data_IF_955688195217
#
_entry.id   IF_955688195217
#
_cell.length_a   1.000
_cell.length_b   1.000
_cell.length_c   1.000
_cell.angle_alpha   90.00
_cell.angle_beta   90.00
_cell.angle_gamma   90.00
#
_symmetry.space_group_name_H-M   'P 1'
#
loop_
_entity.id
_entity.type
_entity.pdbx_description
1 polymer ?
#
# COMPACT_ATOMS: atom_id res chain seq x y z
N UNK A 1 37.41 14.74 28.45
CA UNK A 1 36.40 14.49 29.56
C UNK A 1 35.19 14.29 29.79
N UNK A 2 34.94 13.25 30.27
CA UNK A 2 33.76 12.41 30.88
C UNK A 2 32.73 13.18 31.50
N UNK A 3 31.78 13.42 31.12
CA UNK A 3 30.72 14.94 32.46
C UNK A 3 30.00 12.88 32.88
N UNK A 4 29.52 12.78 33.98
CA UNK A 4 28.65 12.24 34.64
C UNK A 4 26.68 12.72 34.64
N UNK A 5 26.08 11.69 34.38
CA UNK A 5 24.80 12.24 34.54
C UNK A 5 24.46 11.60 35.70
N UNK A 6 23.50 12.81 36.05
CA UNK A 6 23.47 12.91 37.72
C UNK A 6 21.83 12.26 38.05
N UNK A 7 21.83 11.24 38.87
CA UNK A 7 20.91 10.10 39.12
C UNK A 7 19.98 10.63 39.69
N UNK A 8 19.59 11.99 39.94
CA UNK A 8 18.41 12.80 41.13
C UNK A 8 17.35 12.69 40.26
N UNK A 9 17.06 12.60 39.37
CA UNK A 9 15.73 12.75 38.77
C UNK A 9 14.27 11.80 38.48
N UNK A 10 14.63 10.66 38.72
CA UNK A 10 13.83 9.03 38.57
C UNK A 10 12.86 9.23 39.78
N UNK A 11 12.67 9.99 40.64
CA UNK A 11 11.80 9.66 41.87
C UNK A 11 10.31 10.46 41.86
N UNK A 12 9.37 11.74 40.73
CA UNK A 12 8.69 11.42 40.50
C UNK A 12 7.60 10.61 39.97
N UNK A 13 7.67 9.62 39.10
CA UNK A 13 7.10 9.21 38.19
C UNK A 13 6.31 7.94 38.98
N UNK A 14 6.34 7.36 39.90
CA UNK A 14 6.07 6.40 41.02
C UNK A 14 4.99 6.32 41.87
N UNK A 15 4.81 7.83 41.97
CA UNK A 15 3.66 7.88 43.02
C UNK A 15 2.31 8.05 42.75
N UNK A 16 1.66 7.83 41.57
CA UNK A 16 0.40 8.30 41.03
C UNK A 16 -0.33 6.93 40.61
N UNK A 17 0.57 5.74 41.50
CA UNK A 17 -0.10 4.24 40.68
C UNK A 17 -1.04 3.82 42.58
N UNK A 18 -0.79 4.67 43.35
CA UNK A 18 -1.04 4.11 44.82
C UNK A 18 -2.15 5.05 45.76
N UNK A 19 -3.09 5.62 44.79
CA UNK A 19 -4.25 6.06 45.65
C UNK A 19 -5.48 5.88 44.32
N UNK A 20 -5.81 5.00 44.12
CA UNK A 20 -7.52 4.89 43.95
C UNK A 20 -8.55 5.21 44.81
N UNK A 21 -9.49 5.99 45.22
CA UNK A 21 -10.54 5.54 45.93
C UNK A 21 -11.63 4.78 45.61
N UNK A 22 -11.74 3.23 46.50
CA UNK A 22 -12.96 2.66 46.56
C UNK A 22 -14.25 3.68 46.36
N UNK A 23 -14.84 2.96 44.88
CA UNK A 23 -16.77 3.68 44.28
C UNK A 23 -17.57 3.16 45.45
N UNK A 24 -18.85 4.23 45.17
CA UNK A 24 -20.49 3.67 46.46
C UNK A 24 -20.68 2.47 45.70
N UNK A 25 -21.25 1.44 46.68
CA UNK A 25 -21.77 0.37 45.93
C UNK A 25 -23.40 0.86 46.66
N UNK A 26 -24.21 0.85 44.70
CA UNK A 26 -24.94 1.42 44.93
C UNK A 26 -26.15 -0.16 44.72
N UNK A 27 -26.90 0.04 45.70
CA UNK A 27 -28.05 -0.83 45.75
C UNK A 27 -29.17 -0.85 44.73
N UNK A 28 -29.32 -2.34 44.20
CA UNK A 28 -30.24 -2.33 43.13
C UNK A 28 -31.94 -3.02 43.43
N UNK A 29 -32.41 -1.54 43.69
CA UNK A 29 -33.82 -1.84 43.57
C UNK A 29 -34.25 -0.71 42.86
N UNK A 30 -34.92 -1.15 41.84
CA UNK A 30 -36.48 -0.21 40.85
C UNK A 30 -35.90 -0.52 38.96
N UNK A 31 -36.12 -1.55 38.86
CA UNK A 31 -36.08 -2.33 37.22
C UNK A 31 -37.41 -1.77 36.86
N UNK A 32 -38.00 -0.94 37.28
CA UNK A 32 -39.20 -0.74 36.39
C UNK A 32 -39.56 0.26 35.33
N UNK A 33 -38.72 1.69 35.90
CA UNK A 33 -38.33 2.47 34.93
C UNK A 33 -37.53 2.53 34.17
N UNK A 34 -36.29 1.99 34.45
CA UNK A 34 -35.03 1.75 32.77
C UNK A 34 -35.26 0.80 32.03
N UNK A 35 -35.82 -0.35 32.17
CA UNK A 35 -36.86 -0.62 31.34
C UNK A 35 -37.80 -0.04 29.85
N UNK A 36 -38.45 1.40 30.43
CA UNK A 36 -39.39 1.95 29.89
C UNK A 36 -38.91 3.26 29.06
N UNK A 37 -37.38 4.00 29.39
CA UNK A 37 -36.69 4.38 28.84
C UNK A 37 -35.82 3.73 28.41
N UNK A 38 -35.78 2.69 28.23
CA UNK A 38 -34.34 2.03 27.33
C UNK A 38 -35.43 1.75 26.12
N UNK A 39 -37.01 1.47 26.20
CA UNK A 39 -37.83 1.45 25.12
C UNK A 39 -38.56 2.47 24.21
N UNK A 40 -38.51 3.75 25.22
CA UNK A 40 -38.55 4.56 24.21
C UNK A 40 -37.87 5.92 23.37
N UNK A 41 -36.25 5.45 24.12
CA UNK A 41 -35.27 5.44 23.52
C UNK A 41 -34.69 5.01 21.95
N UNK A 42 -34.88 3.15 22.59
CA UNK A 42 -34.90 2.29 21.21
C UNK A 42 -35.99 2.97 19.77
N UNK A 43 -37.37 3.83 20.22
CA UNK A 43 -38.29 3.61 19.32
C UNK A 43 -37.78 4.71 18.76
N UNK A 44 -37.15 5.84 19.10
CA UNK A 44 -36.77 7.07 18.73
C UNK A 44 -35.70 6.77 17.67
N UNK A 45 -34.68 6.31 18.37
CA UNK A 45 -33.41 5.64 17.80
C UNK A 45 -33.90 4.59 16.24
N UNK A 46 -35.15 3.98 16.27
CA UNK A 46 -35.58 3.81 15.04
C UNK A 46 -36.09 4.30 13.89
N UNK A 47 -36.88 5.48 14.45
CA UNK A 47 -37.61 6.11 13.53
C UNK A 47 -36.40 7.41 13.27
N UNK A 48 -35.27 7.73 13.90
CA UNK A 48 -34.39 8.61 13.12
C UNK A 48 -33.51 7.64 12.39
N UNK A 49 -33.23 6.54 12.41
CA UNK A 49 -32.86 5.80 11.14
C UNK A 49 -33.71 5.38 9.92
N UNK A 50 -35.02 5.34 10.40
CA UNK A 50 -36.01 5.22 9.39
C UNK A 50 -35.98 6.30 8.34
N UNK A 51 -36.39 7.24 8.67
CA UNK A 51 -35.99 8.96 8.17
C UNK A 51 -34.41 9.03 7.73
N UNK A 52 -33.75 8.47 8.60
CA UNK A 52 -32.29 8.46 7.71
C UNK A 52 -32.07 7.44 6.71
N UNK A 53 -33.16 6.60 6.31
CA UNK A 53 -32.74 5.64 5.31
C UNK A 53 -33.92 6.42 4.19
N UNK A 54 -34.88 6.73 4.39
CA UNK A 54 -35.85 7.46 3.47
C UNK A 54 -35.08 9.08 2.47
N UNK A 55 -34.10 9.36 3.68
CA UNK A 55 -32.87 10.92 3.44
C UNK A 55 -32.35 10.21 2.35
N UNK A 56 -31.31 8.91 2.63
CA UNK A 56 -30.25 8.34 1.73
C UNK A 56 -30.97 7.83 0.56
N UNK A 57 -32.18 7.43 0.08
CA UNK A 57 -33.16 6.93 -0.85
C UNK A 57 -33.27 7.93 -1.64
N UNK A 58 -33.53 9.03 -1.47
CA UNK A 58 -33.95 10.38 -1.81
C UNK A 58 -33.05 10.68 -2.87
N UNK A 59 -31.57 10.84 -2.78
CA UNK A 59 -30.67 10.84 -3.71
C UNK A 59 -30.82 10.58 -4.95
N UNK A 60 -31.07 8.92 -5.42
CA UNK A 60 -31.35 8.46 -6.10
C UNK A 60 -33.00 8.02 -6.74
N UNK A 61 -33.68 8.88 -7.93
CA UNK A 61 -34.30 7.98 -8.42
C UNK A 61 -34.86 6.87 -8.39
N UNK A 62 -35.50 6.17 -7.71
CA UNK A 62 -36.01 4.73 -7.07
C UNK A 62 -36.77 4.42 -8.42
N UNK A 63 -36.04 3.15 -9.35
CA UNK A 63 -36.52 2.76 -10.52
C UNK A 63 -37.93 1.74 -10.20
N UNK A 64 -38.99 1.72 -10.56
CA UNK A 64 -40.20 1.03 -10.36
C UNK A 64 -39.75 -0.51 -10.69
N UNK A 65 -40.42 -1.29 -10.12
CA UNK A 65 -40.18 -2.92 -10.33
C UNK A 65 -40.50 -3.53 -11.27
N UNK A 66 -40.69 -2.82 -12.59
CA UNK A 66 -41.15 -3.75 -14.11
C UNK A 66 -39.83 -2.51 -14.85
N UNK A 67 -39.29 -1.37 -14.00
CA UNK A 67 -38.60 -1.15 -15.00
C UNK A 67 -36.89 -1.89 -14.60
N UNK A 68 -37.00 -1.99 -13.20
CA UNK A 68 -35.57 -3.31 -12.84
C UNK A 68 -35.73 -4.48 -13.46
N UNK A 69 -36.92 -4.87 -13.66
CA UNK A 69 -37.18 -6.23 -14.11
C UNK A 69 -36.87 -6.34 -15.86
N UNK A 70 -37.20 -5.28 -16.76
CA UNK A 70 -36.87 -4.69 -17.93
C UNK A 70 -35.29 -4.95 -18.09
N UNK A 71 -34.74 -4.40 -16.98
CA UNK A 71 -33.33 -3.69 -16.89
C UNK A 71 -32.89 -5.20 -17.21
N UNK A 72 -33.26 -6.30 -15.89
CA UNK A 72 -32.60 -7.23 -15.77
C UNK A 72 -32.92 -8.33 -16.99
N UNK A 73 -33.63 -8.54 -17.71
CA UNK A 73 -34.06 -9.16 -19.25
C UNK A 73 -33.29 -9.06 -20.00
N UNK A 74 -33.25 -7.69 -20.51
CA UNK A 74 -32.40 -7.34 -21.24
C UNK A 74 -30.58 -7.51 -21.20
N UNK A 75 -30.50 -7.30 -19.89
CA UNK A 75 -28.42 -7.86 -19.69
C UNK A 75 -28.59 -9.46 -19.54
N UNK A 76 -29.81 -10.04 -19.03
CA UNK A 76 -29.38 -11.62 -19.33
C UNK A 76 -29.62 -12.04 -20.75
N UNK A 77 -30.49 -11.26 -21.83
CA UNK A 77 -30.15 -11.48 -23.20
C UNK A 77 -28.95 -11.09 -23.61
N UNK A 78 -28.65 -10.12 -23.29
CA UNK A 78 -26.83 -9.66 -23.83
C UNK A 78 -25.98 -10.75 -23.22
N UNK A 79 -25.86 -11.36 -22.70
CA UNK A 79 -24.83 -11.99 -21.81
C UNK A 79 -25.41 -13.79 -22.71
N UNK A 80 -26.35 -14.01 -22.93
CA UNK A 80 -26.85 -15.33 -24.07
C UNK A 80 -26.47 -14.85 -25.09
N UNK A 81 -26.37 -13.98 -25.57
CA UNK A 81 -26.07 -13.37 -27.32
C UNK A 81 -24.71 -13.46 -27.39
N UNK A 82 -23.72 -12.82 -26.24
CA UNK A 82 -22.36 -12.79 -26.13
C UNK A 82 -21.46 -14.54 -26.29
N UNK A 83 -22.62 -15.39 -25.26
CA UNK A 83 -21.99 -16.75 -24.82
C UNK A 83 -22.26 -17.31 -26.27
N UNK A 84 -23.58 -17.36 -27.00
CA UNK A 84 -23.42 -18.26 -27.91
C UNK A 84 -22.50 -17.51 -29.25
N UNK A 85 -22.31 -15.77 -29.13
CA UNK A 85 -21.32 -15.24 -30.21
C UNK A 85 -19.88 -16.50 -29.54
N UNK A 86 -19.45 -16.51 -28.89
CA UNK A 86 -18.28 -17.06 -28.31
C UNK A 86 -18.20 -18.61 -28.72
N UNK A 87 -18.92 -19.69 -28.59
CA UNK A 87 -19.38 -21.21 -28.85
C UNK A 87 -19.03 -20.84 -30.46
N UNK A 88 -19.65 -20.55 -31.61
CA UNK A 88 -19.46 -20.51 -32.78
C UNK A 88 -18.61 -20.16 -33.06
N UNK A 89 -17.58 -18.99 -32.40
CA UNK A 89 -16.08 -18.74 -32.90
C UNK A 89 -15.32 -20.43 -32.15
N UNK A 90 -16.25 -21.54 -32.02
CA UNK A 90 -14.92 -22.31 -31.22
C UNK A 90 -14.31 -22.52 -30.06
N UNK A 91 -14.38 -21.36 -29.28
CA UNK A 91 -14.19 -21.80 -27.32
C UNK A 91 -14.69 -22.53 -27.06
N UNK A 92 -14.28 -23.49 -26.56
CA UNK A 92 -14.49 -24.80 -25.05
C UNK A 92 -15.69 -24.04 -24.52
N UNK A 93 -14.72 -22.91 -23.59
CA UNK A 93 -15.64 -21.95 -22.45
C UNK A 93 -16.20 -20.93 -22.42
N UNK A 94 -17.27 -20.68 -22.08
CA UNK A 94 -17.19 -18.70 -22.25
C UNK A 94 -16.42 -18.01 -21.51
N UNK A 95 -16.04 -17.22 -22.26
CA UNK A 95 -15.40 -16.21 -21.63
C UNK A 95 -15.79 -14.78 -20.64
N UNK A 96 -15.81 -15.00 -19.51
CA UNK A 96 -16.97 -14.11 -18.50
C UNK A 96 -15.81 -12.99 -18.05
N UNK A 97 -14.36 -12.67 -18.59
CA UNK A 97 -13.73 -11.97 -17.95
C UNK A 97 -14.14 -10.89 -18.43
N UNK A 98 -13.93 -9.54 -17.15
CA UNK A 98 -13.98 -7.82 -17.39
C UNK A 98 -13.37 -7.39 -18.70
N UNK A 99 -14.08 -6.84 -19.80
CA UNK A 99 -13.55 -6.17 -20.89
C UNK A 99 -12.94 -4.84 -20.35
N UNK A 100 -13.45 -4.30 -19.18
CA UNK A 100 -12.66 -3.42 -18.36
C UNK A 100 -11.30 -3.37 -17.58
N UNK A 101 -10.72 -4.68 -17.91
CA UNK A 101 -9.36 -4.81 -17.30
C UNK A 101 -8.40 -4.10 -18.43
N UNK A 102 -7.66 -3.37 -17.90
CA UNK A 102 -6.37 -2.30 -18.68
C UNK A 102 -7.26 -1.20 -18.90
N UNK A 103 -8.60 -0.85 -19.09
CA UNK A 103 -9.14 0.22 -19.25
C UNK A 103 -9.39 1.02 -17.86
N UNK A 104 -9.36 0.95 -17.21
CA UNK A 104 -9.92 1.34 -15.64
C UNK A 104 -8.17 1.54 -15.48
N UNK A 105 -8.34 2.28 -14.14
CA UNK A 105 -7.06 2.81 -13.41
C UNK A 105 -6.18 3.77 -14.27
N UNK A 106 -4.85 4.58 -13.96
CA UNK A 106 -4.19 5.64 -14.26
C UNK A 106 -3.03 4.57 -15.71
N UNK A 107 -3.93 5.74 -16.61
CA UNK A 107 -3.13 5.35 -17.90
C UNK A 107 -1.46 5.85 -17.95
N UNK A 108 -0.89 4.67 -18.65
CA UNK A 108 0.30 4.22 -18.50
C UNK A 108 0.90 5.62 -18.96
N UNK A 109 2.15 6.23 -18.64
CA UNK A 109 2.65 7.58 -19.50
C UNK A 109 4.10 6.95 -19.95
N UNK A 110 4.26 7.30 -21.28
CA UNK A 110 5.40 7.28 -21.99
C UNK A 110 6.51 7.71 -21.48
N UNK A 111 7.67 7.77 -21.41
CA UNK A 111 8.78 7.84 -20.91
C UNK A 111 9.98 7.55 -21.67
N UNK A 112 9.68 7.19 -22.83
CA UNK A 112 11.03 6.20 -23.96
C UNK A 112 11.53 7.30 -24.54
N UNK A 113 10.85 8.50 -24.97
CA UNK A 113 11.47 9.46 -25.88
C UNK A 113 12.39 10.46 -24.98
N UNK A 114 11.93 10.79 -23.51
CA UNK A 114 12.42 11.68 -22.57
C UNK A 114 13.82 10.81 -22.03
N UNK A 115 13.76 9.18 -21.59
CA UNK A 115 14.90 8.66 -21.58
C UNK A 115 15.48 8.23 -22.67
N UNK A 116 15.48 8.42 -23.76
CA UNK A 116 16.66 8.59 -24.67
C UNK A 116 16.93 9.60 -24.75
N UNK A 117 16.83 10.56 -24.22
CA UNK A 117 17.87 12.04 -23.46
C UNK A 117 18.69 11.86 -22.60
N UNK A 118 18.88 10.63 -22.09
CA UNK A 118 19.89 10.55 -21.38
C UNK A 118 21.56 10.18 -21.88
N UNK A 119 21.40 9.83 -23.29
CA UNK A 119 22.23 9.96 -23.77
C UNK A 119 23.24 11.02 -24.07
N UNK A 120 22.58 12.37 -24.50
CA UNK A 120 22.62 13.72 -24.91
C UNK A 120 23.65 14.42 -23.58
N UNK A 121 22.81 14.10 -22.51
CA UNK A 121 22.77 14.94 -21.09
C UNK A 121 24.28 14.77 -20.68
N UNK A 122 24.93 15.53 -20.57
CA UNK A 122 26.70 15.84 -19.94
C UNK A 122 26.69 15.12 -18.65
N UNK A 123 27.67 13.91 -18.68
CA UNK A 123 27.63 13.04 -17.66
C UNK A 123 27.91 13.53 -16.27
N UNK A 124 28.10 14.75 -15.84
CA UNK A 124 28.17 15.71 -14.28
C UNK A 124 26.80 15.41 -14.01
N UNK A 125 25.75 15.62 -15.26
CA UNK A 125 24.27 15.46 -14.64
C UNK A 125 23.72 14.28 -14.55
N UNK A 126 24.07 13.25 -15.10
CA UNK A 126 23.99 12.22 -14.98
C UNK A 126 24.33 11.33 -13.17
N UNK A 127 24.94 11.85 -12.48
CA UNK A 127 25.96 11.36 -11.12
C UNK A 127 24.25 10.84 -10.67
N UNK A 128 23.65 11.71 -9.92
CA UNK A 128 23.11 12.11 -9.02
C UNK A 128 21.00 11.79 -9.86
N UNK A 129 20.28 10.71 -9.04
CA UNK A 129 19.14 10.66 -9.72
C UNK A 129 18.06 12.05 -9.88
N UNK A 130 18.54 12.79 -9.03
CA UNK A 130 17.62 13.97 -8.66
C UNK A 130 18.36 15.34 -10.13
N UNK A 131 20.04 15.53 -10.11
CA UNK A 131 20.34 15.80 -11.08
C UNK A 131 20.03 15.31 -12.74
N UNK A 132 20.07 14.26 -12.97
CA UNK A 132 19.65 13.54 -13.74
C UNK A 132 17.76 13.71 -14.12
N UNK A 133 17.44 13.55 -13.18
CA UNK A 133 15.54 13.95 -13.63
C UNK A 133 15.31 15.16 -13.63
N UNK A 134 16.52 16.58 -13.12
CA UNK A 134 16.04 17.59 -13.35
C UNK A 134 16.67 18.12 -15.23
N UNK A 135 17.34 17.15 -15.63
CA UNK A 135 18.20 17.42 -16.86
C UNK A 135 16.97 16.71 -18.34
N UNK A 136 16.63 15.59 -18.34
CA UNK A 136 15.36 15.08 -19.01
C UNK A 136 13.71 15.42 -18.73
N UNK A 137 13.83 16.25 -17.98
CA UNK A 137 12.32 16.95 -17.54
C UNK A 137 11.33 15.42 -16.84
N UNK A 138 11.89 14.32 -15.93
CA UNK A 138 10.88 13.76 -15.21
C UNK A 138 11.28 13.82 -13.80
N UNK A 139 9.83 13.70 -12.92
CA UNK A 139 10.24 13.81 -11.56
C UNK A 139 10.77 13.16 -11.17
N UNK A 140 12.03 13.35 -10.16
CA UNK A 140 12.78 12.15 -9.81
C UNK A 140 12.19 11.22 -8.68
N UNK A 141 11.11 10.77 -8.32
CA UNK A 141 10.15 9.36 -7.78
C UNK A 141 9.86 8.72 -8.68
N UNK A 142 9.43 9.51 -10.31
CA UNK A 142 9.24 8.68 -11.50
C UNK A 142 10.50 8.14 -12.01
N UNK A 143 11.33 8.93 -12.36
CA UNK A 143 12.56 7.96 -12.76
C UNK A 143 13.36 7.06 -11.84
N UNK A 144 12.97 7.17 -10.20
CA UNK A 144 13.51 6.21 -9.17
C UNK A 144 12.83 4.76 -9.51
N UNK A 145 11.30 4.87 -9.85
CA UNK A 145 10.27 4.44 -9.88
C UNK A 145 10.47 3.39 -11.15
N UNK A 146 11.13 3.93 -12.33
CA UNK A 146 11.41 3.70 -14.09
C UNK A 146 12.84 2.33 -13.57
N UNK A 147 13.46 2.92 -13.16
CA UNK A 147 14.86 2.03 -12.30
C UNK A 147 15.03 1.35 -11.60
N UNK A 148 14.00 0.96 -10.67
CA UNK A 148 14.36 0.09 -9.00
C UNK A 148 13.36 -0.62 -9.40
N UNK A 149 12.56 -1.54 -10.84
CA UNK A 149 11.60 -2.40 -10.72
C UNK A 149 12.70 -3.55 -11.21
N UNK A 150 13.51 -3.75 -10.36
CA UNK A 150 13.82 -4.90 -10.36
C UNK A 150 12.99 -6.50 -9.74
N UNK A 151 11.91 -6.95 -10.04
CA UNK A 151 10.93 -8.17 -9.00
C UNK A 151 12.10 -9.04 -8.42
N UNK A 152 13.13 -9.42 -8.50
CA UNK A 152 13.62 -10.36 -8.54
C UNK A 152 14.44 -10.07 -6.90
N UNK A 153 14.96 -9.40 -6.87
CA UNK A 153 15.35 -9.09 -5.40
C UNK A 153 14.22 -8.85 -4.23
N UNK A 154 13.01 -8.37 -4.46
CA UNK A 154 12.00 -7.98 -3.99
C UNK A 154 11.18 -9.62 -3.63
N UNK A 155 11.29 -10.29 -4.43
CA UNK A 155 10.75 -11.68 -4.08
C UNK A 155 11.55 -12.15 -3.16
N UNK A 156 12.52 -12.36 -3.83
CA UNK A 156 13.84 -12.97 -2.65
C UNK A 156 13.95 -12.66 -1.00
N UNK A 157 13.64 -11.45 -0.94
CA UNK A 157 13.49 -10.48 0.16
C UNK A 157 12.35 -11.31 0.94
N UNK A 158 10.97 -11.13 0.24
CA UNK A 158 9.88 -11.81 0.85
C UNK A 158 10.08 -12.95 0.97
N UNK A 159 10.12 -13.68 0.30
CA UNK A 159 10.89 -15.43 0.43
C UNK A 159 11.17 -15.33 1.92
N UNK A 160 12.64 -14.53 1.56
CA UNK A 160 13.58 -14.64 3.04
C UNK A 160 12.08 -14.08 4.55
N UNK A 161 11.89 -13.13 4.68
CA UNK A 161 10.95 -12.80 5.27
C UNK A 161 10.16 -13.98 5.83
N UNK A 162 9.13 -14.61 4.88
CA UNK A 162 8.05 -15.35 4.82
C UNK A 162 9.21 -16.75 5.82
N UNK A 163 10.53 -16.90 5.40
CA UNK A 163 10.91 -17.91 6.17
C UNK A 163 11.35 -17.55 7.46
N UNK A 164 11.18 -16.30 7.93
CA UNK A 164 11.54 -16.38 9.15
C UNK A 164 10.77 -16.26 10.29
N UNK A 165 8.79 -16.41 9.55
CA UNK A 165 7.94 -16.45 10.25
C UNK A 165 7.47 -17.42 10.33
N UNK A 166 7.35 -17.74 12.29
CA UNK A 166 6.51 -19.17 12.34
C UNK A 166 5.16 -18.96 12.93
N UNK A 167 4.53 -20.04 13.12
CA UNK A 167 3.18 -19.95 13.46
C UNK A 167 3.27 -20.47 14.59
N UNK A 168 2.82 -19.48 15.86
CA UNK A 168 2.43 -19.95 17.16
C UNK A 168 1.53 -20.75 17.12
N UNK A 169 1.35 -21.41 18.51
CA UNK A 169 -0.11 -22.20 18.93
C UNK A 169 -1.33 -21.75 19.15
N UNK A 170 -1.20 -20.54 19.48
CA UNK A 170 -1.97 -19.67 19.29
C UNK A 170 -2.69 -19.47 17.73
N UNK A 171 -2.16 -19.39 16.95
CA UNK A 171 -2.70 -19.28 15.45
C UNK A 171 -2.02 -17.37 15.18
N UNK A 172 -1.35 -17.07 16.04
CA UNK A 172 -1.02 -16.22 15.66
C UNK A 172 0.55 -16.41 14.84
N UNK A 173 1.22 -15.09 14.25
CA UNK A 173 2.26 -15.14 13.20
C UNK A 173 3.77 -14.44 14.21
N UNK A 174 4.56 -15.03 14.40
CA UNK A 174 5.46 -14.95 15.45
C UNK A 174 7.00 -15.04 14.96
N UNK A 175 7.82 -14.09 15.10
CA UNK A 175 9.18 -14.13 14.17
C UNK A 175 9.62 -14.91 15.91
N UNK A 176 10.75 -15.44 15.44
CA UNK A 176 11.81 -15.95 16.31
C UNK A 176 12.59 -15.20 17.16
N UNK A 177 12.65 -15.31 18.49
CA UNK A 177 13.42 -14.54 19.47
C UNK A 177 15.11 -14.49 19.16
N UNK A 178 15.65 -13.12 18.75
CA UNK A 178 16.66 -12.70 18.15
C UNK A 178 18.30 -12.58 19.20
N UNK A 179 17.42 -13.22 20.03
CA UNK A 179 18.28 -13.57 21.39
C UNK A 179 20.09 -14.31 21.02
N UNK A 180 19.51 -15.09 19.73
CA UNK A 180 20.75 -15.64 19.47
C UNK A 180 21.56 -14.87 18.18
N UNK A 181 21.18 -14.07 17.68
CA UNK A 181 21.81 -13.60 16.40
C UNK A 181 22.72 -11.87 16.73
N UNK A 182 23.93 -12.64 16.61
CA UNK A 182 24.55 -11.32 16.54
C UNK A 182 24.66 -10.38 14.86
N UNK A 183 24.42 -9.27 14.74
CA UNK A 183 24.39 -8.52 13.42
C UNK A 183 25.64 -8.18 13.56
N UNK A 184 27.26 -8.11 12.95
CA UNK A 184 28.44 -7.69 12.08
C UNK A 184 28.16 -7.15 11.09
N UNK A 185 28.53 -5.92 10.71
CA UNK A 185 28.77 -5.47 9.04
C UNK A 185 30.15 -4.34 9.27
N UNK A 186 30.71 -5.17 8.49
CA UNK A 186 31.71 -4.71 8.02
C UNK A 186 31.90 -3.14 6.96
N UNK A 187 32.40 -2.33 7.36
CA UNK A 187 32.22 -0.74 6.76
C UNK A 187 33.34 -0.70 6.33
N UNK A 188 34.02 -0.46 5.08
CA UNK A 188 35.07 -0.02 4.46
C UNK A 188 35.21 1.58 4.25
N UNK A 189 35.38 2.51 4.73
CA UNK A 189 35.62 3.68 4.44
C UNK A 189 37.01 4.32 3.31
N UNK A 190 36.62 5.21 2.38
CA UNK A 190 37.95 5.43 1.37
C UNK A 190 38.04 6.88 1.92
N UNK A 191 39.57 7.22 2.10
CA UNK A 191 39.84 8.42 2.18
C UNK A 191 39.30 9.62 0.88
N UNK A 192 39.28 8.83 -0.19
CA UNK A 192 39.36 9.17 -1.17
C UNK A 192 38.49 9.12 -2.04
N UNK A 193 37.40 10.21 -3.23
CA UNK A 193 35.88 9.30 -4.06
C UNK A 193 37.45 8.88 -5.40
N UNK A 194 37.10 7.61 -5.05
CA UNK A 194 38.74 6.86 -5.98
C UNK A 194 38.00 6.42 -7.44
N UNK A 195 36.34 6.26 -7.53
CA UNK A 195 35.26 5.74 -8.61
C UNK A 195 33.84 6.68 -8.00
N UNK A 196 33.62 7.38 -9.68
CA UNK A 196 32.69 8.23 -9.44
C UNK A 196 31.63 7.64 -10.53
N UNK A 197 30.26 7.23 -10.05
CA UNK A 197 29.00 6.23 -10.51
C UNK A 197 28.39 7.61 -11.34
N UNK A 198 28.20 6.68 -12.22
CA UNK A 198 26.82 7.60 -13.25
C UNK A 198 25.96 6.48 -14.10
N UNK A 199 24.48 7.36 -14.53
CA UNK A 199 23.53 7.19 -15.09
C UNK A 199 24.37 6.56 -16.34
N UNK A 200 24.58 5.33 -16.94
CA UNK A 200 24.37 5.13 -18.66
C UNK A 200 23.62 4.37 -19.14
N UNK A 201 23.56 4.66 -20.53
CA UNK A 201 21.92 3.44 -21.54
C UNK A 201 22.99 2.30 -21.70
N UNK A 202 22.43 1.41 -22.22
CA UNK A 202 23.25 0.13 -22.33
C UNK A 202 23.86 0.00 -23.82
N UNK A 203 23.76 0.65 -24.14
CA UNK A 203 24.77 1.41 -25.54
C UNK A 203 25.30 1.88 -25.82
N UNK A 204 25.79 2.45 -24.76
CA UNK A 204 27.06 3.66 -24.50
C UNK A 204 28.20 2.82 -23.78
N UNK A 205 29.53 3.29 -24.23
CA UNK A 205 31.09 2.41 -24.39
C UNK A 205 31.35 3.04 -22.41
N UNK A 206 31.67 2.15 -21.98
CA UNK A 206 31.84 2.12 -20.62
C UNK A 206 33.29 2.45 -20.54
N UNK A 207 33.28 4.29 -20.08
CA UNK A 207 35.08 4.47 -20.01
C UNK A 207 35.51 3.77 -18.70
N UNK A 208 36.84 3.34 -19.09
CA UNK A 208 37.41 2.04 -18.45
C UNK A 208 38.11 2.41 -17.12
N UNK A 209 38.04 3.50 -16.11
CA UNK A 209 38.83 3.50 -15.32
C UNK A 209 38.19 4.78 -14.17
N UNK A 210 36.85 5.27 -14.57
CA UNK A 210 36.85 6.06 -13.51
C UNK A 210 35.20 5.48 -12.94
N UNK A 211 34.77 4.85 -13.65
CA UNK A 211 32.83 4.59 -13.44
C UNK A 211 32.11 3.64 -12.87
N UNK A 212 31.41 3.44 -11.89
CA UNK A 212 30.58 2.85 -11.43
C UNK A 212 29.55 2.56 -12.09
N UNK A 213 28.71 1.72 -13.19
CA UNK A 213 27.67 2.18 -14.15
C UNK A 213 26.49 1.18 -13.67
N UNK A 214 25.47 2.12 -13.23
CA UNK A 214 24.22 1.41 -13.35
C UNK A 214 23.75 0.77 -14.21
N UNK A 215 23.60 -0.28 -15.23
CA UNK A 215 22.57 -0.33 -16.30
C UNK A 215 21.52 -0.57 -16.31
N UNK A 216 20.74 0.39 -16.73
CA UNK A 216 19.45 1.02 -17.23
C UNK A 216 18.45 0.56 -17.33
N UNK A 217 18.47 -1.06 -18.20
CA UNK A 217 17.20 -1.72 -18.53
C UNK A 217 17.92 -3.59 -18.56
N UNK A 218 17.17 -4.53 -18.22
CA UNK A 218 17.14 -5.71 -18.68
C UNK A 218 15.51 -5.57 -19.71
N UNK A 219 15.66 -6.20 -20.46
CA UNK A 219 14.18 -6.38 -21.25
C UNK A 219 13.81 -7.65 -20.97
#
# INVERSE_FOLDING_TARGET
SVKQVNSKNILPLILDVVTRPEEPRIDINDKSDVEKENKVTNMENKEGNLLNLEKRDSKYKQLTKEQRQGILEKLLQQMNDKTKTQYRKGKICADVSSKKKKICGRKPKEYSSKLAQIKNTPLNRRRTPRSLSFAIDILKSTLFDIFNFNNKNKMDRLKFCSSKVNLANNGDLLFDNLYDYVHIDEKWYYLTIVKRSFYLMLNQEKRRETAKVRDLLRK
#
